data_IF_253298364242
#
_entry.id   IF_253298364242
#
_cell.length_a   1.000
_cell.length_b   1.000
_cell.length_c   1.000
_cell.angle_alpha   90.00
_cell.angle_beta   90.00
_cell.angle_gamma   90.00
#
_symmetry.space_group_name_H-M   'P 1'
#
loop_
_entity.id
_entity.type
_entity.pdbx_description
1 polymer ?
#
# COMPACT_ATOMS: atom_id res chain seq x y z
N UNK A 1 -26.21 -20.77 18.49
CA UNK A 1 -25.40 -19.59 18.64
C UNK A 1 -25.73 -18.13 18.23
N UNK A 2 -25.89 -17.10 19.76
CA UNK A 2 -26.69 -16.57 19.77
C UNK A 2 -25.16 -14.87 19.39
N UNK A 3 -25.24 -14.55 18.20
CA UNK A 3 -23.84 -13.50 18.15
C UNK A 3 -24.74 -11.65 18.93
N UNK A 4 -23.86 -11.55 19.50
CA UNK A 4 -23.74 -10.41 20.05
C UNK A 4 -23.97 -9.20 19.07
N UNK A 5 -24.62 -7.94 19.31
CA UNK A 5 -24.93 -7.20 18.63
C UNK A 5 -24.01 -5.86 18.28
N UNK A 6 -22.46 -6.26 18.46
CA UNK A 6 -21.03 -5.36 18.82
C UNK A 6 -19.79 -6.08 18.37
N UNK A 7 -19.64 -6.72 17.22
CA UNK A 7 -18.82 -7.59 16.93
C UNK A 7 -18.74 -7.22 15.25
N UNK A 8 -18.47 -5.87 14.81
CA UNK A 8 -17.68 -5.69 13.31
C UNK A 8 -16.59 -7.26 13.29
N UNK A 9 -16.46 -8.07 12.17
CA UNK A 9 -15.84 -8.96 11.73
C UNK A 9 -15.11 -7.91 11.51
N UNK A 10 -13.74 -7.84 12.28
CA UNK A 10 -12.54 -7.25 11.88
C UNK A 10 -11.21 -7.93 12.13
N UNK A 11 -12.15 -9.08 10.45
CA UNK A 11 -11.23 -10.14 9.82
C UNK A 11 -11.19 -9.84 8.29
N UNK A 12 -11.48 -8.78 7.61
CA UNK A 12 -11.54 -8.30 6.52
C UNK A 12 -10.16 -8.45 5.95
N UNK A 13 -9.71 -9.18 5.57
CA UNK A 13 -9.01 -9.66 4.97
C UNK A 13 -8.67 -8.21 3.61
N UNK A 14 -8.09 -7.27 3.74
CA UNK A 14 -7.99 -6.27 2.70
C UNK A 14 -7.15 -6.92 1.35
N UNK A 15 -7.66 -7.11 0.75
CA UNK A 15 -7.14 -7.86 -0.69
C UNK A 15 -6.29 -6.83 -1.56
N UNK A 16 -5.36 -6.49 -1.25
CA UNK A 16 -4.57 -5.58 -2.23
C UNK A 16 -4.13 -5.83 -3.84
N UNK A 17 -4.91 -5.42 -4.86
CA UNK A 17 -4.83 -5.54 -6.02
C UNK A 17 -3.68 -4.75 -6.72
N UNK A 18 -2.91 -3.74 -6.44
CA UNK A 18 -1.86 -2.78 -6.78
C UNK A 18 -1.71 -1.73 -5.92
N UNK A 19 -0.07 -1.37 -5.95
CA UNK A 19 0.36 -0.32 -5.26
C UNK A 19 0.19 0.64 -6.36
N UNK A 20 -0.54 1.77 -6.12
CA UNK A 20 -0.84 2.52 -7.09
C UNK A 20 0.46 3.92 -7.43
N UNK A 21 0.84 4.02 -5.27
CA UNK A 21 2.04 5.33 -5.22
C UNK A 21 2.38 5.16 -4.25
N UNK A 22 3.68 5.78 -3.57
CA UNK A 22 4.08 6.44 -2.25
C UNK A 22 4.37 7.70 -2.18
N UNK A 23 3.73 8.04 -0.66
CA UNK A 23 4.40 9.00 -0.24
C UNK A 23 4.93 8.88 0.77
N UNK A 24 5.98 10.07 1.24
CA UNK A 24 6.57 10.52 2.62
C UNK A 24 6.22 11.44 2.98
N UNK A 25 5.68 10.60 4.78
CA UNK A 25 4.85 11.52 5.68
C UNK A 25 5.81 10.87 6.92
N UNK A 26 6.02 12.04 7.30
CA UNK A 26 6.87 12.66 9.08
C UNK A 26 8.32 10.96 9.25
N UNK A 27 8.78 11.59 7.81
CA UNK A 27 10.17 10.43 7.47
C UNK A 27 9.55 8.83 7.28
N UNK A 28 8.20 8.57 7.47
CA UNK A 28 8.13 7.39 6.85
C UNK A 28 7.17 7.18 5.43
N UNK A 29 6.97 5.88 5.13
CA UNK A 29 6.56 5.88 3.59
C UNK A 29 5.32 5.29 4.06
N UNK A 30 4.25 5.92 2.81
CA UNK A 30 2.85 5.05 3.01
C UNK A 30 2.72 4.96 1.48
N UNK A 31 1.59 3.67 1.02
CA UNK A 31 1.74 3.18 -0.31
C UNK A 31 0.05 3.60 -0.34
N UNK A 32 -0.11 4.15 -1.32
CA UNK A 32 -1.60 4.52 -1.79
C UNK A 32 -2.32 3.01 -2.70
N UNK A 33 -2.69 2.23 -2.10
CA UNK A 33 -3.03 0.68 -2.69
C UNK A 33 -4.58 1.21 -3.44
N UNK A 34 -5.00 -0.01 -4.37
CA UNK A 34 -5.73 -0.10 -5.03
C UNK A 34 -6.52 -2.01 -4.60
N UNK A 35 -7.53 -1.92 -3.75
CA UNK A 35 -8.24 -2.86 -3.14
C UNK A 35 -9.01 -3.27 -4.54
N UNK A 36 -9.19 -4.90 -4.38
CA UNK A 36 -9.88 -5.71 -5.48
C UNK A 36 -11.58 -5.02 -5.92
N UNK A 37 -11.97 -4.64 -4.42
CA UNK A 37 -13.25 -3.14 -5.13
C UNK A 37 -13.56 -2.50 -5.72
N UNK A 38 -12.10 -1.99 -6.20
CA UNK A 38 -11.96 -0.40 -6.83
C UNK A 38 -11.88 0.35 -5.72
N UNK A 39 -11.77 0.16 -4.57
CA UNK A 39 -11.38 1.56 -3.58
C UNK A 39 -9.62 1.34 -3.44
N UNK A 40 -9.49 2.63 -3.27
CA UNK A 40 -8.05 2.86 -3.08
C UNK A 40 -8.55 3.43 -1.37
N UNK A 41 -6.78 2.82 -0.93
CA UNK A 41 -6.47 3.41 0.67
C UNK A 41 -4.82 3.52 0.94
N UNK A 42 -4.64 4.57 1.62
CA UNK A 42 -3.36 5.06 2.14
C UNK A 42 -3.21 3.90 3.07
N UNK A 43 -2.07 2.88 3.32
CA UNK A 43 -1.81 2.36 4.15
C UNK A 43 -0.16 2.63 4.17
N UNK A 44 0.19 2.65 6.13
CA UNK A 44 1.00 3.07 6.02
C UNK A 44 2.31 1.68 6.10
N UNK A 45 3.51 2.10 5.93
CA UNK A 45 5.01 1.47 5.11
C UNK A 45 4.60 -0.14 6.35
N UNK A 46 4.14 0.68 7.64
CA UNK A 46 4.46 -1.05 8.88
C UNK A 46 3.19 -2.14 7.97
N UNK A 47 2.19 -1.66 8.00
CA UNK A 47 0.71 -1.89 7.57
C UNK A 47 0.72 -2.66 6.25
N UNK A 48 1.41 -2.20 5.07
CA UNK A 48 1.67 -2.17 4.14
C UNK A 48 3.11 -3.27 3.74
N UNK A 49 3.91 -3.36 4.61
CA UNK A 49 4.86 -4.48 4.67
C UNK A 49 4.08 -6.24 5.59
N UNK A 50 3.08 -6.45 6.02
CA UNK A 50 2.36 -6.95 6.32
C UNK A 50 1.24 -7.57 5.79
N UNK A 51 0.43 -6.80 4.84
CA UNK A 51 -0.99 -7.25 4.08
C UNK A 51 -0.36 -7.61 2.55
N UNK A 52 0.50 -6.45 2.19
CA UNK A 52 0.92 -6.64 0.55
C UNK A 52 2.52 -7.13 0.13
N UNK A 53 3.13 -7.62 1.00
CA UNK A 53 4.94 -7.42 0.61
C UNK A 53 5.07 -7.39 -1.53
N UNK A 54 4.26 -8.48 -1.18
CA UNK A 54 4.68 -9.04 -2.91
C UNK A 54 4.15 -7.55 -4.02
N UNK A 55 3.26 -6.90 -3.59
CA UNK A 55 3.20 -5.50 -4.52
C UNK A 55 3.72 -4.62 -4.35
N UNK A 56 4.39 -4.48 -3.09
CA UNK A 56 5.23 -3.42 -2.74
C UNK A 56 6.40 -3.68 -3.62
N UNK A 57 7.14 -4.98 -3.53
CA UNK A 57 8.08 -5.26 -4.38
C UNK A 57 7.44 -5.24 -5.74
N UNK A 58 6.64 -5.77 -6.19
CA UNK A 58 6.08 -5.40 -7.69
C UNK A 58 6.57 -4.22 -8.35
N UNK A 59 6.05 -2.80 -7.67
CA UNK A 59 5.77 -1.69 -7.45
C UNK A 59 6.75 -0.68 -7.89
N UNK A 60 8.15 -1.47 -6.91
CA UNK A 60 9.50 -0.93 -6.93
C UNK A 60 9.86 -1.42 -7.96
N UNK A 61 10.24 -2.67 -8.41
CA UNK A 61 10.70 -3.59 -9.46
C UNK A 61 10.21 -3.37 -10.90
N UNK A 62 9.26 -2.95 -11.11
CA UNK A 62 8.50 -2.30 -12.22
C UNK A 62 8.11 -0.76 -12.75
N UNK A 63 7.90 0.28 -11.49
CA UNK A 63 7.34 1.24 -11.47
C UNK A 63 8.08 2.47 -11.28
N UNK A 64 9.38 1.74 -10.64
CA UNK A 64 10.85 2.27 -10.15
C UNK A 64 11.84 1.95 -10.57
N UNK A 65 12.83 3.39 -10.90
CA UNK A 65 14.26 2.87 -11.69
C UNK A 65 15.24 2.92 -10.09
N UNK A 66 16.45 2.25 -10.42
CA UNK A 66 17.23 2.29 -9.73
C UNK A 66 18.65 2.59 -10.64
N UNK A 67 19.25 4.00 -10.03
CA UNK A 67 19.83 4.46 -10.44
C UNK A 67 21.25 4.66 -9.02
N UNK A 68 22.62 4.10 -9.21
CA UNK A 68 23.51 4.34 -8.53
C UNK A 68 23.30 3.69 -7.21
N UNK A 69 22.67 2.72 -7.33
CA UNK A 69 21.96 2.01 -5.83
C UNK A 69 21.00 2.68 -5.00
N UNK A 70 20.74 3.74 -5.78
CA UNK A 70 18.84 4.53 -5.26
C UNK A 70 17.89 4.35 -5.85
N UNK A 71 17.09 4.31 -4.98
CA UNK A 71 15.04 3.57 -5.65
C UNK A 71 14.90 5.07 -5.75
N UNK A 72 14.60 5.22 -7.35
CA UNK A 72 13.99 6.54 -7.82
C UNK A 72 12.51 6.18 -8.19
N UNK A 73 11.50 6.67 -7.35
CA UNK A 73 10.42 6.97 -7.44
C UNK A 73 9.88 8.05 -8.67
N UNK A 74 9.53 7.75 -9.87
CA UNK A 74 8.83 8.71 -10.46
C UNK A 74 7.89 9.84 -10.06
N UNK A 75 7.90 10.75 -10.30
CA UNK A 75 6.93 11.74 -9.65
C UNK A 75 5.40 11.40 -9.78
N UNK A 76 4.95 10.88 -11.00
CA UNK A 76 3.80 10.28 -11.03
C UNK A 76 3.05 9.37 -10.16
N UNK A 77 4.36 8.74 -10.01
CA UNK A 77 3.97 7.79 -8.06
C UNK A 77 4.19 8.60 -7.13
N UNK A 78 4.53 9.89 -7.11
CA UNK A 78 4.41 10.20 -5.70
C UNK A 78 3.56 11.15 -5.48
N UNK A 79 2.76 10.68 -4.39
CA UNK A 79 1.28 11.18 -3.81
C UNK A 79 1.39 12.71 -3.41
N UNK A 80 1.08 13.55 -4.17
CA UNK A 80 1.04 14.66 -3.75
C UNK A 80 2.14 15.71 -3.42
N UNK A 81 2.83 15.53 -4.66
CA UNK A 81 3.58 16.38 -5.18
C UNK A 81 3.54 17.51 -6.50
#
# INVERSE_FOLDING_TARGET
>A
MVLGPNEKPTGQKLYVSEVLGVKRIMNKFSYLVLLEDQTTELLTSEVAKELCPKQIIHFYMNKCQLDGGQIHVPQQYNIGA
#
